data_IF_163729257828
#
_entry.id   IF_163729257828
#
_cell.length_a   1.000
_cell.length_b   1.000
_cell.length_c   1.000
_cell.angle_alpha   90.00
_cell.angle_beta   90.00
_cell.angle_gamma   90.00
#
_symmetry.space_group_name_H-M   'P 1'
#
loop_
_entity.id
_entity.type
_entity.pdbx_description
1 polymer ?
#
# COMPACT_ATOMS: atom_id res chain seq x y z
N UNK A 1 20.40 23.93 13.26
CA UNK A 1 20.21 24.30 12.18
C UNK A 1 20.16 22.72 10.87
N UNK A 2 20.52 21.24 11.74
CA UNK A 2 20.38 20.11 11.13
C UNK A 2 19.18 19.60 11.55
N UNK A 3 18.58 20.13 12.67
CA UNK A 3 17.31 18.97 13.12
C UNK A 3 15.86 19.75 11.93
N UNK A 4 15.84 20.85 11.87
CA UNK A 4 15.00 21.21 10.11
C UNK A 4 14.97 20.58 9.56
N UNK A 5 15.93 20.16 8.68
CA UNK A 5 16.05 19.30 7.56
C UNK A 5 14.98 17.91 8.00
N UNK A 6 15.25 17.25 8.88
CA UNK A 6 15.06 16.28 9.60
C UNK A 6 13.30 15.87 10.01
N UNK A 7 12.75 16.85 10.46
CA UNK A 7 10.97 17.22 10.53
C UNK A 7 11.12 17.53 9.35
N UNK A 8 11.35 18.01 8.06
CA UNK A 8 10.94 18.57 7.33
C UNK A 8 10.59 16.97 6.47
N UNK A 9 11.84 16.31 6.20
CA UNK A 9 11.71 14.61 5.45
C UNK A 9 10.91 13.94 6.66
N UNK A 10 10.31 13.72 7.97
CA UNK A 10 9.57 12.87 8.49
C UNK A 10 8.04 12.90 8.15
N UNK A 11 7.90 14.72 8.54
CA UNK A 11 6.34 15.18 8.41
C UNK A 11 5.78 15.03 6.79
N UNK A 12 7.08 14.67 5.66
CA UNK A 12 6.42 14.79 3.97
C UNK A 12 6.34 13.47 3.69
N UNK A 13 7.22 12.57 4.38
CA UNK A 13 7.55 10.80 4.15
C UNK A 13 5.64 10.47 5.27
N UNK A 14 5.46 11.21 6.26
CA UNK A 14 4.19 10.41 7.25
C UNK A 14 3.26 11.11 6.27
N UNK A 15 3.10 12.17 5.97
CA UNK A 15 1.90 12.48 5.22
C UNK A 15 1.60 12.18 3.96
N UNK A 16 2.65 11.81 3.17
CA UNK A 16 2.54 10.76 2.01
C UNK A 16 2.16 9.25 2.47
N UNK A 17 2.39 8.42 3.71
CA UNK A 17 2.06 7.17 3.52
C UNK A 17 0.68 7.31 4.32
N UNK A 18 0.84 8.60 5.05
CA UNK A 18 -1.07 8.63 5.51
C UNK A 18 -1.92 8.57 4.62
N UNK A 19 -1.70 9.03 3.60
CA UNK A 19 -2.45 9.12 2.40
C UNK A 19 -2.37 7.98 1.43
N UNK A 20 -1.38 7.26 1.66
CA UNK A 20 -1.61 5.65 0.41
C UNK A 20 -2.34 5.10 1.32
N UNK A 21 -2.31 5.08 3.26
CA UNK A 21 -3.16 4.28 3.39
C UNK A 21 -4.32 4.64 3.62
N UNK A 22 -4.95 5.95 4.12
CA UNK A 22 -6.13 6.00 3.24
C UNK A 22 -6.89 5.81 2.59
N UNK A 23 -5.73 5.87 1.10
CA UNK A 23 -6.54 5.56 -0.16
C UNK A 23 -6.60 3.31 -0.03
N UNK A 24 -5.42 3.16 0.45
CA UNK A 24 -5.49 1.64 0.73
C UNK A 24 -6.78 1.08 1.45
N UNK A 25 -6.96 2.00 2.40
CA UNK A 25 -8.38 1.43 3.29
C UNK A 25 -9.70 1.88 2.78
N UNK A 26 -9.97 2.90 1.99
CA UNK A 26 -10.79 3.32 1.46
C UNK A 26 -10.98 2.64 -0.16
N UNK A 27 -10.07 2.07 -0.69
CA UNK A 27 -10.68 0.83 -2.05
C UNK A 27 -10.97 -0.58 -1.14
N UNK A 28 -10.86 -1.21 0.34
CA UNK A 28 -11.01 -2.19 0.76
C UNK A 28 -12.05 -1.91 1.65
N UNK A 29 -12.68 -1.06 2.11
CA UNK A 29 -13.61 -0.84 2.57
C UNK A 29 -15.15 -0.64 1.37
N UNK A 30 -14.73 0.24 0.70
CA UNK A 30 -15.78 0.04 -0.24
C UNK A 30 -16.40 -1.20 -0.68
N UNK A 31 -15.40 -1.85 -0.75
CA UNK A 31 -15.90 -3.96 -1.35
C UNK A 31 -15.26 -4.62 -0.43
N UNK A 32 -15.59 -4.78 1.19
CA UNK A 32 -14.59 -5.73 1.77
C UNK A 32 -14.82 -7.42 1.13
N UNK A 33 -16.04 -7.92 0.99
CA UNK A 33 -16.52 -8.88 0.26
C UNK A 33 -15.48 -9.23 -0.56
N UNK A 34 -15.26 -8.43 -1.59
CA UNK A 34 -14.62 -8.68 -2.66
C UNK A 34 -12.97 -9.01 -2.13
N UNK A 35 -12.49 -8.21 -1.04
CA UNK A 35 -11.30 -7.87 -0.55
C UNK A 35 -11.20 -9.40 -0.17
N UNK A 36 -12.19 -9.94 1.23
CA UNK A 36 -11.94 -11.42 1.47
C UNK A 36 -11.80 -11.91 0.15
N UNK A 37 -12.22 -12.62 -0.88
CA UNK A 37 -12.39 -13.21 -1.61
C UNK A 37 -10.63 -13.43 -2.30
N UNK A 38 -10.38 -11.77 -2.29
CA UNK A 38 -8.97 -12.31 -2.94
C UNK A 38 -8.11 -12.72 -1.67
N UNK A 39 -7.73 -12.55 0.05
CA UNK A 39 -7.64 -13.28 0.60
C UNK A 39 -7.88 -14.57 0.91
N UNK A 40 -8.79 -15.31 0.21
CA UNK A 40 -9.29 -16.57 0.33
C UNK A 40 -8.24 -17.89 -0.49
N UNK A 41 -7.63 -17.16 -1.69
CA UNK A 41 -6.89 -17.55 -2.76
C UNK A 41 -5.49 -17.90 -2.37
N UNK A 42 -5.10 -17.01 -1.20
CA UNK A 42 -3.50 -17.04 -0.79
C UNK A 42 -3.31 -18.32 -0.08
N UNK A 43 -4.31 -19.05 0.64
CA UNK A 43 -3.92 -20.60 1.39
C UNK A 43 -5.63 -20.78 1.98
N UNK A 44 -5.30 -22.01 1.41
CA UNK A 44 -6.52 -22.91 1.97
C UNK A 44 -7.10 -22.79 3.14
N UNK A 45 -5.95 -22.59 3.81
CA UNK A 45 -6.25 -22.25 5.81
C UNK A 45 -6.85 -20.75 5.75
N UNK A 46 -6.66 -19.81 5.22
CA UNK A 46 -7.40 -18.58 4.67
C UNK A 46 -8.90 -18.54 4.52
N UNK A 47 -9.06 -19.69 3.67
CA UNK A 47 -11.13 -19.66 3.30
C UNK A 47 -11.81 -19.62 4.41
N UNK A 48 -11.75 -20.01 5.27
CA UNK A 48 -12.47 -20.33 6.66
C UNK A 48 -12.50 -18.90 7.18
N UNK A 49 -11.34 -18.59 7.45
CA UNK A 49 -11.17 -17.13 8.09
C UNK A 49 -10.58 -15.95 7.02
N UNK A 50 -11.29 -15.88 6.16
CA UNK A 50 -10.48 -14.84 4.88
C UNK A 50 -11.73 -12.92 5.24
N UNK A 51 -12.64 -13.27 5.70
CA UNK A 51 -13.42 -12.66 5.83
C UNK A 51 -13.23 -11.51 7.13
N UNK A 52 -12.79 -12.22 8.68
CA UNK A 52 -12.10 -11.65 9.38
C UNK A 52 -10.81 -11.33 9.25
N UNK A 53 -10.24 -12.08 8.40
CA UNK A 53 -8.73 -11.47 8.36
C UNK A 53 -8.71 -10.18 7.03
N UNK A 54 -10.22 -10.06 6.51
CA UNK A 54 -10.37 -8.79 6.06
C UNK A 54 -10.51 -7.86 6.26
N UNK A 55 -11.46 -7.93 7.52
CA UNK A 55 -11.82 -6.86 8.39
C UNK A 55 -10.44 -6.81 9.76
N UNK A 56 -9.79 -7.45 9.77
CA UNK A 56 -8.93 -7.40 10.52
C UNK A 56 -7.59 -6.32 9.94
N UNK A 57 -7.37 -6.88 8.53
CA UNK A 57 -6.15 -5.78 7.87
C UNK A 57 -6.50 -4.51 7.95
N UNK A 58 -8.48 -4.09 7.25
CA UNK A 58 -8.85 -2.48 7.41
C UNK A 58 -8.71 -2.06 8.57
N UNK A 59 -8.78 -2.65 9.37
CA UNK A 59 -9.28 -2.02 10.76
C UNK A 59 -7.44 -1.75 11.32
N UNK A 60 -6.54 -2.52 10.66
CA UNK A 60 -5.25 -2.04 11.03
C UNK A 60 -4.45 -1.46 10.43
N UNK A 61 -5.06 -1.16 9.05
CA UNK A 61 -4.61 0.05 8.26
C UNK A 61 -4.93 1.60 8.59
N UNK A 62 -6.66 1.31 8.75
CA UNK A 62 -7.30 3.05 10.21
C UNK A 62 -6.70 3.19 10.93
N UNK A 63 -6.21 2.13 11.93
CA UNK A 63 -5.61 2.10 13.05
C UNK A 63 -3.76 2.80 12.68
N UNK A 64 -3.20 2.62 11.83
CA UNK A 64 -1.62 2.42 11.44
C UNK A 64 -2.06 4.35 11.53
N UNK A 65 -2.94 4.65 10.56
CA UNK A 65 -3.50 5.84 10.24
C UNK A 65 -3.38 6.45 11.40
N UNK A 66 -4.39 6.23 12.34
CA UNK A 66 -4.96 7.15 13.64
C UNK A 66 -3.72 7.56 14.65
N UNK A 67 -3.07 6.09 14.78
CA UNK A 67 -1.83 6.10 15.66
C UNK A 67 -0.83 7.18 14.90
N UNK A 68 -0.40 7.15 13.93
CA UNK A 68 0.61 7.88 12.70
C UNK A 68 0.14 9.51 13.27
N UNK A 69 -1.00 9.89 13.19
CA UNK A 69 -1.09 11.19 13.34
C UNK A 69 -1.19 11.68 14.56
N UNK A 70 -1.63 10.67 15.57
CA UNK A 70 -1.37 11.41 17.04
C UNK A 70 0.15 11.72 17.45
N UNK A 71 0.05 12.40 18.07
CA UNK A 71 1.54 12.68 18.12
C UNK A 71 2.12 11.96 19.18
N UNK A 72 1.52 11.46 20.14
CA UNK A 72 1.92 10.81 21.18
C UNK A 72 2.23 8.86 20.84
N UNK A 73 1.23 8.83 19.72
CA UNK A 73 1.66 7.14 19.09
C UNK A 73 1.91 7.34 17.96
N UNK A 74 2.53 8.07 17.45
CA UNK A 74 3.07 8.21 16.04
C UNK A 74 4.15 7.06 15.55
N UNK A 75 4.86 6.95 16.48
CA UNK A 75 6.08 5.59 16.18
C UNK A 75 5.31 4.45 16.18
N UNK A 76 4.39 3.79 17.13
CA UNK A 76 3.13 3.20 16.83
C UNK A 76 2.84 2.75 15.57
N UNK A 77 2.10 3.84 15.19
CA UNK A 77 1.26 4.02 13.59
C UNK A 77 2.30 3.81 12.75
N UNK A 78 3.77 4.67 12.87
CA UNK A 78 4.42 4.30 11.46
C UNK A 78 5.26 2.42 11.58
N UNK A 79 5.42 2.03 12.90
CA UNK A 79 5.78 0.64 13.11
C UNK A 79 4.57 -0.44 12.84
N UNK A 80 3.27 0.14 12.75
CA UNK A 80 2.24 -0.54 12.32
C UNK A 80 1.78 -0.73 10.50
N UNK A 81 2.22 0.94 10.47
CA UNK A 81 2.78 0.77 8.45
C UNK A 81 3.73 -0.06 8.03
N UNK A 82 4.88 0.12 8.77
CA UNK A 82 5.54 -1.06 8.29
C UNK A 82 5.64 -2.68 8.10
N UNK A 83 4.84 -2.51 9.24
CA UNK A 83 4.62 -3.80 9.26
C UNK A 83 3.60 -4.90 8.62
N UNK A 84 2.23 -3.65 7.81
CA UNK A 84 1.97 -4.46 7.25
C UNK A 84 2.04 -4.30 5.96
N UNK A 85 2.65 -3.40 5.15
CA UNK A 85 3.69 -3.73 4.38
C UNK A 85 4.40 -4.83 4.39
N UNK A 86 5.27 -4.64 5.21
CA UNK A 86 5.85 -6.40 4.93
C UNK A 86 5.24 -7.24 5.02
N UNK A 87 4.09 -7.63 5.45
CA UNK A 87 3.10 -8.79 6.20
C UNK A 87 2.69 -8.62 3.91
N UNK A 88 2.01 -7.40 3.72
CA UNK A 88 1.45 -7.86 2.35
C UNK A 88 2.48 -8.06 1.47
N UNK A 89 3.68 -7.40 1.36
CA UNK A 89 4.90 -7.56 0.15
C UNK A 89 5.36 -9.25 0.76
N UNK A 90 5.21 -9.86 1.70
CA UNK A 90 5.40 -11.36 2.07
C UNK A 90 4.16 -12.31 1.51
N UNK A 91 2.64 -11.85 1.62
CA UNK A 91 2.16 -12.76 1.09
C UNK A 91 1.85 -12.53 -0.23
N UNK A 92 2.33 -12.00 -1.05
CA UNK A 92 2.31 -11.33 -2.78
C UNK A 92 3.81 -12.29 -3.00
N UNK A 93 5.28 -12.25 -2.15
CA UNK A 93 5.96 -13.14 -2.71
C UNK A 93 5.64 -14.35 -2.40
N UNK A 94 5.32 -14.91 -1.89
CA UNK A 94 4.81 -16.30 -1.84
C UNK A 94 4.02 -16.67 -2.95
N UNK A 95 2.70 -16.14 -2.98
CA UNK A 95 2.40 -15.91 -4.01
C UNK A 95 2.69 -16.08 -5.34
N UNK A 96 3.65 -15.33 -5.60
CA UNK A 96 4.40 -15.32 -7.25
C UNK A 96 5.40 -16.40 -7.08
N UNK A 97 5.88 -17.43 -5.92
CA UNK A 97 7.08 -18.33 -5.97
C UNK A 97 6.53 -19.82 -5.95
N UNK A 98 4.76 -19.29 -5.85
CA UNK A 98 3.83 -20.31 -6.27
C UNK A 98 3.29 -20.71 -7.49
N UNK A 99 3.65 -19.67 -8.49
CA UNK A 99 3.32 -19.85 -9.96
C UNK A 99 1.83 -19.13 -10.21
N UNK A 100 1.55 -18.45 -9.15
CA UNK A 100 -0.44 -18.35 -9.65
C UNK A 100 0.39 -16.78 -9.61
N UNK A 101 0.12 -16.10 -10.68
CA UNK A 101 0.26 -14.56 -11.29
C UNK A 101 -1.04 -13.77 -11.19
N UNK A 102 -1.79 -13.89 -11.23
CA UNK A 102 -3.26 -13.51 -11.09
C UNK A 102 -4.44 -14.43 -10.20
N UNK A 103 -4.48 -13.25 -9.23
CA UNK A 103 -5.52 -13.97 -8.15
C UNK A 103 -6.93 -13.66 -9.08
N UNK A 104 -7.71 -14.53 -8.87
CA UNK A 104 -9.28 -14.40 -9.72
C UNK A 104 -9.88 -14.39 -7.57
N UNK A 105 -10.92 -13.50 -7.77
CA UNK A 105 -11.40 -13.21 -6.47
C UNK A 105 -12.85 -14.76 -7.11
N UNK A 106 -13.19 -14.75 -7.77
CA UNK A 106 -13.88 -15.84 -8.06
C UNK A 106 -16.02 -15.02 -8.57
N UNK A 107 -15.63 -13.61 -8.44
CA UNK A 107 -16.62 -13.20 -8.13
C UNK A 107 -16.82 -11.78 -9.24
N UNK A 108 -15.90 -12.59 -10.39
CA UNK A 108 -16.15 -12.00 -11.33
C UNK A 108 -15.16 -10.62 -11.50
N UNK A 109 -14.61 -10.24 -10.72
CA UNK A 109 -14.02 -8.61 -10.54
C UNK A 109 -12.05 -8.79 -11.28
N UNK A 110 -12.08 -7.77 -12.08
CA UNK A 110 -10.52 -7.54 -12.62
C UNK A 110 -9.23 -8.34 -11.33
N UNK A 111 -8.71 -9.78 -11.97
CA UNK A 111 -7.49 -10.12 -11.35
C UNK A 111 -6.66 -9.34 -11.01
N UNK A 112 -6.30 -9.39 -9.78
CA UNK A 112 -4.76 -8.28 -9.17
C UNK A 112 -3.80 -9.08 -9.75
N UNK A 113 -3.00 -9.13 -10.39
CA UNK A 113 -1.70 -9.69 -11.32
C UNK A 113 -0.51 -8.95 -10.10
N UNK A 114 -0.21 -10.26 -9.81
CA UNK A 114 1.25 -10.10 -8.86
C UNK A 114 2.40 -10.02 -9.66
N UNK A 115 3.05 -9.35 -10.02
CA UNK A 115 4.61 -9.16 -10.23
C UNK A 115 5.66 -9.11 -9.72
N UNK A 116 6.74 -8.96 -10.64
CA UNK A 116 7.97 -8.63 -9.93
C UNK A 116 8.15 -6.83 -9.50
N UNK A 117 7.38 -6.12 -10.64
CA UNK A 117 7.28 -4.79 -10.36
C UNK A 117 6.76 -4.45 -9.02
N UNK A 118 5.89 -4.78 -8.49
CA UNK A 118 4.64 -4.72 -7.60
C UNK A 118 6.01 -4.91 -6.36
N UNK A 119 6.34 -6.34 -6.05
CA UNK A 119 7.67 -6.59 -5.35
C UNK A 119 8.50 -5.32 -5.04
N UNK A 120 9.32 -4.91 -5.95
CA UNK A 120 10.17 -3.75 -6.16
C UNK A 120 9.54 -2.55 -5.45
N UNK A 121 8.42 -2.35 -5.67
CA UNK A 121 7.85 -0.40 -5.48
C UNK A 121 7.26 -0.90 -3.67
N UNK A 122 7.11 -2.05 -3.25
CA UNK A 122 6.76 -2.27 -1.98
C UNK A 122 8.50 -2.32 -0.93
N UNK A 123 9.21 -3.04 -2.17
CA UNK A 123 10.71 -2.61 -0.99
C UNK A 123 10.53 -1.38 -1.36
N UNK A 124 11.10 -0.77 -2.15
CA UNK A 124 10.69 1.00 -1.62
C UNK A 124 10.26 1.66 -0.80
N UNK A 125 8.92 1.35 -0.89
CA UNK A 125 8.04 1.56 0.19
C UNK A 125 8.47 1.16 1.85
N UNK A 126 8.83 0.30 2.13
CA UNK A 126 9.20 -0.40 3.02
C UNK A 126 10.56 0.32 3.84
N UNK A 127 11.46 0.60 2.48
CA UNK A 127 12.76 1.14 3.15
C UNK A 127 12.50 2.76 3.54
N UNK A 128 11.92 3.29 2.93
CA UNK A 128 10.84 4.78 2.67
C UNK A 128 10.15 4.64 4.40
N UNK A 129 9.52 3.68 4.92
CA UNK A 129 9.07 3.26 6.20
C UNK A 129 9.37 3.09 7.21
N UNK A 130 10.98 2.52 6.81
CA UNK A 130 11.73 2.21 7.76
C UNK A 130 12.68 3.59 7.68
N UNK A 131 13.36 4.20 7.19
CA UNK A 131 13.79 5.54 7.44
C UNK A 131 12.93 6.16 8.19
N UNK A 132 11.26 6.46 8.02
CA UNK A 132 10.62 7.25 8.57
C UNK A 132 10.68 7.10 10.30
N UNK A 133 10.78 5.91 10.78
CA UNK A 133 11.10 5.42 12.33
C UNK A 133 12.40 5.99 12.67
N UNK A 134 13.14 5.98 12.38
CA UNK A 134 15.04 6.40 12.68
C UNK A 134 14.78 8.30 12.93
N UNK A 135 13.27 9.14 12.18
CA UNK A 135 13.32 9.93 12.00
C UNK A 135 12.20 10.68 13.05
N UNK A 136 11.93 9.76 13.69
CA UNK A 136 10.69 10.11 14.82
C UNK A 136 10.66 11.15 15.88
N UNK A 137 9.75 11.53 16.43
CA UNK A 137 9.58 12.80 17.64
C UNK A 137 9.82 13.94 16.94
N UNK A 138 10.36 14.46 15.61
CA UNK A 138 10.52 15.50 15.64
C UNK A 138 9.63 17.29 16.51
N UNK A 139 10.47 17.98 16.78
CA UNK A 139 9.44 19.33 16.52
C UNK A 139 8.78 19.72 15.39
N UNK A 140 7.50 19.71 15.75
CA UNK A 140 6.47 20.64 15.27
C UNK A 140 6.40 21.74 14.68
N UNK A 141 6.54 22.71 13.94
CA UNK A 141 6.05 24.01 13.55
C UNK A 141 5.40 24.42 12.82
N UNK A 142 4.50 25.40 12.61
CA UNK A 142 3.52 25.27 11.12
C UNK A 142 3.60 25.25 10.38
N UNK A 143 5.13 25.92 10.04
CA UNK A 143 5.43 26.62 8.50
C UNK A 143 5.81 25.57 7.83
N UNK A 144 6.54 24.24 8.77
CA UNK A 144 7.37 23.07 8.38
C UNK A 144 6.47 21.88 8.01
N UNK A 145 5.06 21.74 9.04
CA UNK A 145 3.88 21.30 8.64
C UNK A 145 2.82 21.54 7.20
N UNK A 146 2.90 22.83 6.78
CA UNK A 146 2.84 23.18 5.54
C UNK A 146 3.39 22.50 4.46
N UNK A 147 4.49 23.00 4.34
CA UNK A 147 5.37 22.68 3.65
C UNK A 147 5.56 21.11 3.08
N UNK A 148 5.47 20.20 4.17
CA UNK A 148 5.67 18.95 4.28
C UNK A 148 4.17 18.54 3.92
N UNK A 149 2.91 18.68 4.40
CA UNK A 149 1.72 18.35 3.49
C UNK A 149 1.73 18.55 2.00
N UNK A 150 2.38 19.67 1.48
CA UNK A 150 2.58 19.68 0.25
C UNK A 150 3.44 19.25 -0.59
N UNK A 151 4.27 18.86 -0.33
CA UNK A 151 5.34 17.57 -0.42
C UNK A 151 4.90 16.89 -0.61
N UNK A 152 4.14 16.22 0.56
CA UNK A 152 3.63 14.79 0.62
C UNK A 152 2.53 14.25 0.22
N UNK A 153 1.60 15.46 -0.04
CA UNK A 153 0.60 15.19 -1.38
C UNK A 153 0.98 15.03 -2.85
N UNK A 154 2.48 15.86 -3.13
CA UNK A 154 2.74 16.49 -4.65
C UNK A 154 3.27 14.58 -4.92
N UNK A 155 4.14 14.20 -3.67
CA UNK A 155 4.49 12.83 -3.60
C UNK A 155 3.67 11.42 -3.93
N UNK A 156 2.28 11.77 -3.25
CA UNK A 156 1.21 10.94 -3.49
C UNK A 156 0.42 11.14 -4.59
N UNK A 157 0.56 12.12 -4.95
CA UNK A 157 0.18 12.56 -6.84
C UNK A 157 0.59 11.54 -7.70
N UNK A 158 2.32 11.94 -7.35
CA UNK A 158 3.23 11.29 -8.08
C UNK A 158 3.14 9.79 -8.38
N UNK A 159 2.84 9.31 -7.36
CA UNK A 159 3.11 7.72 -6.65
C UNK A 159 1.68 7.37 -7.56
N UNK A 160 0.51 7.81 -7.04
CA UNK A 160 -0.99 7.54 -7.55
C UNK A 160 -0.63 7.45 -9.75
N UNK A 161 -0.04 8.31 -9.98
CA UNK A 161 0.50 8.91 -11.39
C UNK A 161 0.94 7.36 -11.99
N UNK A 162 1.77 7.01 -11.49
CA UNK A 162 3.34 6.00 -11.53
C UNK A 162 2.31 4.82 -11.47
N UNK A 163 1.14 4.51 -10.41
CA UNK A 163 0.94 3.38 -10.27
C UNK A 163 -0.43 3.01 -11.66
N UNK A 164 -1.02 3.97 -12.28
CA UNK A 164 -2.27 4.25 -13.03
C UNK A 164 -1.41 4.14 -13.91
N UNK A 165 -0.42 4.71 -15.07
CA UNK A 165 0.39 4.25 -15.83
C UNK A 165 0.78 3.16 -15.91
N UNK A 166 0.97 2.58 -14.98
CA UNK A 166 1.55 0.65 -14.99
C UNK A 166 0.09 0.20 -15.29
N UNK A 167 -0.79 0.23 -14.41
CA UNK A 167 -2.19 -0.21 -14.64
C UNK A 167 -2.46 -0.36 -16.19
N UNK A 168 -2.81 1.14 -16.73
CA UNK A 168 -2.74 1.19 -18.02
C UNK A 168 -1.89 0.20 -19.05
N UNK A 169 -0.21 0.14 -18.83
CA UNK A 169 0.51 -0.40 -19.42
C UNK A 169 -0.08 -1.64 -19.81
N UNK A 170 -0.49 -2.19 -18.61
CA UNK A 170 -0.86 -4.12 -18.49
C UNK A 170 -1.85 -4.16 -19.09
N UNK A 171 -2.81 -3.70 -19.22
CA UNK A 171 -4.05 -3.55 -20.15
C UNK A 171 -3.96 -3.33 -21.55
N UNK A 172 -3.31 -2.51 -22.17
CA UNK A 172 -2.43 -2.89 -23.46
C UNK A 172 -1.87 -3.50 -23.95
N UNK A 173 -1.18 -4.39 -22.85
CA UNK A 173 -0.37 -5.93 -23.51
C UNK A 173 -1.54 -6.78 -23.22
N UNK A 174 -2.75 -7.07 -22.42
CA UNK A 174 -3.45 -7.66 -22.65
C UNK A 174 -4.62 -7.69 -23.87
N UNK A 175 -4.97 -6.49 -24.36
CA UNK A 175 -5.64 -5.98 -25.33
C UNK A 175 -4.81 -6.38 -26.72
N UNK A 176 -3.56 -6.03 -26.84
CA UNK A 176 -2.94 -6.46 -28.01
C UNK A 176 -2.54 -8.84 -27.86
N UNK A 177 -2.76 -8.67 -27.09
CA UNK A 177 -2.67 -10.34 -27.10
C UNK A 177 -4.16 -10.98 -27.31
N UNK A 178 -4.98 -10.64 -26.71
CA UNK A 178 -6.52 -11.27 -27.30
C UNK A 178 -6.60 -10.77 -28.72
N UNK A 179 -6.94 -9.53 -29.27
CA UNK A 179 -6.47 -9.44 -30.58
C UNK A 179 -5.39 -10.43 -31.67
N UNK A 180 -4.50 -11.23 -31.05
CA UNK A 180 -3.70 -11.81 -31.61
C UNK A 180 -3.97 -13.72 -31.36
N UNK A 181 -5.27 -13.53 -30.92
CA UNK A 181 -5.62 -14.70 -30.49
C UNK A 181 -7.12 -14.96 -31.09
N UNK A 182 -7.47 -14.04 -31.65
CA UNK A 182 -8.67 -13.81 -32.48
C UNK A 182 -8.25 -14.21 -33.60
N UNK A 183 -7.27 -13.69 -34.60
CA UNK A 183 -6.77 -13.76 -35.54
C UNK A 183 -6.03 -15.31 -35.89
N UNK A 184 -5.72 -16.49 -35.02
CA UNK A 184 -5.34 -17.54 -35.59
C UNK A 184 -6.82 -18.71 -35.41
#
# INVERSE_FOLDING_TARGET
MSTSWITQYHLTIMTFFVLVFIQAALHKGADLRRFSGYISHYSRHFEQHAYPLAVLLLVGEIAAVVLSITPITNVAGELLMLLLLIGYTLAMSMQLKSGNREIDCGCGGTPIVVSRRTLLRNAILITLAGSMLMTANQPITSLSLLMAIAGGVILWFGYYLLEQLMHNHDLILKLAQHEQEKDI
#
